data_IF_218866150908
#
_entry.id   IF_218866150908
#
_cell.length_a   1.000
_cell.length_b   1.000
_cell.length_c   1.000
_cell.angle_alpha   90.00
_cell.angle_beta   90.00
_cell.angle_gamma   90.00
#
_symmetry.space_group_name_H-M   'P 1'
#
loop_
_entity.id
_entity.type
_entity.pdbx_description
1 polymer ?
#
# COMPACT_ATOMS: atom_id res chain seq x y z
N UNK A 1 2.37 22.06 25.14
CA UNK A 1 2.32 22.73 23.32
C UNK A 1 2.70 21.62 22.60
N UNK A 2 1.57 21.01 22.20
CA UNK A 2 1.74 19.61 21.39
C UNK A 2 1.99 20.40 19.98
N UNK A 3 3.44 20.25 19.31
CA UNK A 3 3.67 20.35 18.13
C UNK A 3 3.45 19.96 17.66
N UNK A 4 2.23 20.40 16.32
CA UNK A 4 1.60 20.01 14.86
C UNK A 4 2.79 19.62 14.32
N UNK A 5 1.95 17.85 14.81
CA UNK A 5 3.11 17.05 13.73
C UNK A 5 2.74 17.01 12.24
N UNK A 6 3.36 18.25 11.56
CA UNK A 6 3.12 18.78 9.72
C UNK A 6 3.10 16.66 8.73
N UNK A 7 3.72 15.95 9.53
CA UNK A 7 3.53 14.35 9.03
C UNK A 7 4.64 14.67 8.24
N UNK A 8 4.48 13.90 6.98
CA UNK A 8 5.57 13.82 6.22
C UNK A 8 5.80 14.45 5.07
N UNK A 9 5.04 15.52 5.02
CA UNK A 9 4.79 16.80 3.91
C UNK A 9 6.42 17.18 3.79
N UNK A 10 6.44 18.13 5.19
CA UNK A 10 8.04 18.81 5.48
C UNK A 10 9.29 17.52 5.10
N UNK A 11 9.21 16.26 4.73
CA UNK A 11 10.57 16.02 4.44
C UNK A 11 9.97 15.17 3.23
N UNK A 12 9.33 15.59 2.21
CA UNK A 12 9.04 15.87 0.35
C UNK A 12 10.19 16.52 0.17
N UNK A 13 11.08 15.75 -0.71
CA UNK A 13 12.17 16.78 -1.81
C UNK A 13 11.71 17.85 -2.71
N UNK A 14 12.09 18.74 -3.41
CA UNK A 14 11.54 19.58 -4.52
C UNK A 14 11.63 18.77 -6.05
N UNK A 15 12.45 17.43 -5.91
CA UNK A 15 12.85 16.52 -6.85
C UNK A 15 11.90 15.55 -6.49
N UNK A 16 10.73 15.22 -7.47
CA UNK A 16 9.55 14.36 -7.23
C UNK A 16 9.93 12.54 -8.04
N UNK A 17 11.14 13.42 -8.65
CA UNK A 17 11.43 11.81 -8.78
C UNK A 17 11.87 10.46 -7.93
N UNK A 18 11.23 9.20 -8.44
CA UNK A 18 11.48 7.95 -7.54
C UNK A 18 12.04 7.58 -6.67
N UNK A 19 13.45 8.37 -7.05
CA UNK A 19 14.81 7.71 -6.51
C UNK A 19 14.97 8.83 -5.11
N UNK A 20 15.03 10.44 -5.60
CA UNK A 20 14.92 11.28 -4.58
C UNK A 20 13.68 10.97 -3.94
N UNK A 21 12.79 10.80 -3.95
CA UNK A 21 12.06 10.56 -2.78
C UNK A 21 11.80 9.71 -1.92
N UNK A 22 12.61 8.58 -2.73
CA UNK A 22 13.03 6.86 -1.90
C UNK A 22 14.21 7.69 -0.83
N UNK A 23 15.42 8.50 -1.65
CA UNK A 23 16.51 8.80 -0.76
C UNK A 23 15.86 10.07 0.63
N UNK A 24 14.68 10.47 0.37
CA UNK A 24 14.57 11.79 1.49
C UNK A 24 13.07 10.71 2.21
N UNK A 25 12.55 10.25 1.57
CA UNK A 25 11.88 8.75 2.83
C UNK A 25 12.78 8.30 3.96
N UNK A 26 13.77 7.76 3.16
CA UNK A 26 14.78 7.08 4.64
C UNK A 26 14.99 7.81 6.07
N UNK A 27 14.68 9.37 5.81
CA UNK A 27 15.28 10.51 7.12
C UNK A 27 13.85 10.73 7.50
N UNK A 28 12.72 10.44 6.75
CA UNK A 28 11.55 10.73 7.56
C UNK A 28 11.37 10.23 8.72
N UNK A 29 11.37 11.52 9.47
CA UNK A 29 9.90 11.51 10.82
C UNK A 29 8.82 11.86 11.54
N UNK A 30 8.07 12.01 10.28
CA UNK A 30 7.00 12.19 10.21
C UNK A 30 5.90 11.62 11.04
N UNK A 31 6.31 10.38 11.25
CA UNK A 31 5.18 9.97 13.09
C UNK A 31 6.24 9.32 13.55
N UNK A 32 5.62 8.50 14.48
CA UNK A 32 6.54 8.05 15.60
C UNK A 32 7.08 6.83 14.98
N UNK A 33 6.43 6.18 14.12
CA UNK A 33 7.15 4.67 14.19
C UNK A 33 8.37 4.46 13.43
N UNK A 34 9.27 5.53 12.55
CA UNK A 34 10.42 5.30 12.44
C UNK A 34 11.13 4.88 13.53
N UNK A 35 10.85 5.43 14.96
CA UNK A 35 11.62 5.23 16.13
C UNK A 35 11.98 3.78 16.38
N UNK A 36 11.20 2.52 16.15
CA UNK A 36 11.00 1.69 16.40
C UNK A 36 11.45 0.88 15.33
N UNK A 37 10.69 0.63 13.99
CA UNK A 37 10.95 -0.14 12.58
C UNK A 37 12.34 0.16 12.36
N UNK A 38 13.38 -1.07 11.58
CA UNK A 38 14.30 -1.24 11.20
C UNK A 38 14.81 -0.20 10.10
N UNK A 39 13.78 0.11 9.35
CA UNK A 39 14.37 1.20 7.93
C UNK A 39 12.97 1.34 7.35
N UNK A 40 12.93 2.85 6.92
CA UNK A 40 12.10 2.85 5.83
C UNK A 40 11.57 1.50 4.72
N UNK A 41 10.36 1.35 4.53
CA UNK A 41 10.68 0.39 2.96
C UNK A 41 9.35 1.07 2.23
N UNK A 42 10.25 1.88 1.15
CA UNK A 42 9.54 2.67 0.56
C UNK A 42 9.08 1.79 -0.98
N UNK A 43 8.22 2.33 -1.89
CA UNK A 43 7.75 1.40 -3.09
C UNK A 43 8.78 0.57 -3.93
N UNK A 44 8.30 -0.50 -4.45
CA UNK A 44 9.35 -1.16 -5.65
C UNK A 44 8.77 -1.11 -6.88
N UNK A 45 9.33 -0.99 -8.00
CA UNK A 45 9.07 -1.36 -9.03
C UNK A 45 9.07 -0.11 -10.37
N UNK A 46 9.07 -0.50 -11.55
CA UNK A 46 9.50 0.88 -12.37
C UNK A 46 8.43 1.60 -12.77
N UNK A 47 9.32 3.11 -12.57
CA UNK A 47 8.81 4.12 -12.66
C UNK A 47 7.43 4.08 -14.09
N UNK A 48 6.39 5.01 -14.02
CA UNK A 48 5.53 4.72 -15.69
C UNK A 48 4.96 2.81 -15.19
N UNK A 49 4.95 2.36 -14.51
CA UNK A 49 4.03 0.75 -14.06
C UNK A 49 2.47 1.47 -14.39
N UNK A 50 1.71 0.78 -14.91
CA UNK A 50 0.38 0.68 -15.18
C UNK A 50 -0.73 0.38 -14.43
N UNK A 51 -0.01 -0.64 -13.16
CA UNK A 51 -0.55 -0.78 -12.66
C UNK A 51 0.06 -0.66 -10.59
N UNK A 52 -0.61 -0.05 -9.74
CA UNK A 52 -0.04 0.33 -8.68
C UNK A 52 -0.61 -0.57 -7.28
N UNK A 53 0.01 -0.79 -6.85
CA UNK A 53 -0.54 -2.27 -5.82
C UNK A 53 -0.27 -1.43 -4.39
N UNK A 54 -1.74 -0.99 -3.59
CA UNK A 54 -1.28 -0.07 -1.86
C UNK A 54 -1.53 -1.22 -1.15
N UNK A 55 -0.71 -1.57 -0.17
CA UNK A 55 -0.70 -2.32 0.93
C UNK A 55 -1.35 -1.68 2.24
N UNK A 56 -1.24 -2.23 3.43
CA UNK A 56 -1.39 -1.57 4.89
C UNK A 56 -0.17 -0.68 5.33
N UNK A 57 1.03 -1.50 5.34
CA UNK A 57 2.24 -1.23 6.03
C UNK A 57 3.26 -2.32 5.33
N UNK A 58 4.90 -1.86 6.09
CA UNK A 58 5.66 -3.38 5.54
C UNK A 58 5.35 -3.71 7.18
N UNK A 59 5.91 -5.75 6.80
CA UNK A 59 5.89 -6.57 7.62
C UNK A 59 7.00 -6.82 8.48
N UNK A 60 7.13 -7.55 8.97
CA UNK A 60 8.45 -8.29 9.49
C UNK A 60 9.39 -8.40 8.49
N UNK A 61 9.29 -9.12 7.50
CA UNK A 61 9.91 -9.43 6.87
C UNK A 61 10.25 -8.23 5.68
N UNK A 62 9.56 -7.42 5.43
CA UNK A 62 10.16 -6.16 4.63
C UNK A 62 10.79 -4.94 5.45
N UNK A 63 10.54 -5.46 6.37
CA UNK A 63 11.24 -4.14 7.74
C UNK A 63 12.42 -4.42 7.54
N UNK A 64 12.92 -5.85 7.67
CA UNK A 64 14.36 -6.12 7.92
C UNK A 64 14.84 -5.71 6.07
N UNK A 65 14.28 -6.51 5.14
CA UNK A 65 14.68 -6.79 3.66
C UNK A 65 14.59 -5.14 3.16
N UNK A 66 14.01 -4.20 3.93
CA UNK A 66 13.80 -2.60 2.77
C UNK A 66 13.21 -2.59 1.58
N UNK A 67 12.36 -3.85 1.30
CA UNK A 67 11.16 -4.39 0.12
C UNK A 67 9.68 -4.25 0.22
N UNK A 68 8.81 -4.31 -0.45
CA UNK A 68 7.61 -4.32 -0.14
C UNK A 68 7.19 -5.75 -0.22
N UNK A 69 6.01 -6.42 0.11
CA UNK A 69 5.67 -7.90 -0.29
C UNK A 69 7.13 -9.04 -0.50
N UNK A 70 7.49 -8.98 0.34
CA UNK A 70 8.59 -10.21 0.57
C UNK A 70 8.44 -10.93 1.24
N UNK A 71 7.53 -11.33 2.43
CA UNK A 71 6.46 -11.95 3.19
C UNK A 71 5.90 -12.85 2.78
N UNK A 72 5.33 -13.52 3.78
CA UNK A 72 4.53 -14.69 2.78
C UNK A 72 2.87 -14.01 2.24
N UNK A 73 2.70 -12.90 2.92
CA UNK A 73 0.94 -12.19 2.21
C UNK A 73 1.63 -11.85 0.74
N UNK A 74 3.48 -11.18 0.46
CA UNK A 74 3.48 -11.04 -0.75
C UNK A 74 3.78 -12.35 -1.84
N UNK A 75 4.17 -13.62 -1.14
CA UNK A 75 4.12 -15.00 -2.14
C UNK A 75 2.94 -15.14 -2.63
N UNK A 76 2.03 -14.82 -1.47
CA UNK A 76 0.78 -14.80 -2.59
C UNK A 76 -0.12 -13.99 -3.56
N UNK A 77 0.36 -13.19 -2.84
CA UNK A 77 0.42 -11.83 -3.96
C UNK A 77 0.80 -12.05 -4.84
N UNK A 78 2.06 -13.04 -5.54
CA UNK A 78 2.46 -12.91 -6.23
C UNK A 78 1.88 -14.04 -7.02
N UNK A 79 1.45 -15.42 -6.80
CA UNK A 79 0.12 -16.45 -7.37
C UNK A 79 -1.00 -15.80 -7.73
N UNK A 80 -1.38 -14.60 -6.94
CA UNK A 80 -2.66 -14.19 -7.40
C UNK A 80 -2.16 -13.30 -8.61
N UNK A 81 -1.68 -12.69 -8.85
CA UNK A 81 -1.14 -12.08 -10.01
C UNK A 81 -0.92 -12.71 -11.30
N UNK A 82 -0.15 -14.08 -11.02
CA UNK A 82 0.05 -14.77 -11.96
C UNK A 82 -1.39 -15.25 -12.83
N UNK A 83 -2.47 -15.59 -11.49
CA UNK A 83 -3.50 -16.39 -11.64
C UNK A 83 -4.43 -15.36 -12.62
N UNK A 84 -4.36 -13.83 -12.44
CA UNK A 84 -4.77 -13.15 -12.42
C UNK A 84 -3.92 -12.59 -13.99
N UNK A 85 -3.51 -13.40 -14.51
CA UNK A 85 -2.35 -12.92 -15.97
C UNK A 85 -1.54 -11.64 -16.20
N UNK A 86 -1.38 -11.01 -14.55
CA UNK A 86 -0.60 -9.34 -14.77
C UNK A 86 0.77 -10.25 -14.37
N UNK A 87 1.46 -9.37 -15.36
CA UNK A 87 2.65 -9.74 -15.48
C UNK A 87 3.28 -8.62 -14.01
N UNK A 88 4.09 -9.24 -13.18
CA UNK A 88 4.65 -8.69 -11.63
C UNK A 88 5.43 -7.45 -12.05
N UNK A 89 6.51 -7.43 -13.72
CA UNK A 89 7.22 -6.44 -13.59
C UNK A 89 6.34 -4.87 -14.54
N UNK A 90 5.27 -5.47 -14.55
CA UNK A 90 3.59 -4.16 -15.00
C UNK A 90 3.29 -3.52 -13.67
N UNK A 91 3.76 -3.72 -12.54
CA UNK A 91 3.51 -3.32 -11.51
C UNK A 91 4.68 -2.16 -10.58
N UNK A 92 4.01 -1.33 -9.78
CA UNK A 92 4.50 -0.64 -8.70
C UNK A 92 4.13 -1.11 -7.41
N UNK A 93 4.74 -1.75 -6.51
CA UNK A 93 4.13 -2.36 -5.08
C UNK A 93 4.83 -1.34 -4.12
N UNK A 94 3.51 -0.54 -2.84
CA UNK A 94 3.88 0.12 -2.10
C UNK A 94 3.22 0.06 -0.61
N UNK A 95 2.87 0.63 0.27
CA UNK A 95 2.19 0.51 1.23
C UNK A 95 1.47 1.95 1.74
N UNK A 96 0.15 1.97 1.97
CA UNK A 96 -0.15 3.51 3.02
C UNK A 96 0.84 4.11 3.93
N UNK A 97 1.22 3.06 4.69
CA UNK A 97 2.42 3.57 5.72
C UNK A 97 4.07 2.53 5.44
N UNK A 98 4.85 3.77 5.15
CA UNK A 98 6.29 3.05 5.22
C UNK A 98 7.00 2.73 6.13
N UNK A 99 6.50 2.49 7.31
CA UNK A 99 7.35 2.02 8.52
C UNK A 99 6.91 1.13 8.99
N UNK A 100 7.25 -0.01 9.69
CA UNK A 100 6.41 -1.00 10.28
C UNK A 100 6.32 -0.75 11.93
N UNK A 101 4.93 -0.85 12.30
CA UNK A 101 4.28 -0.69 13.08
C UNK A 101 4.38 -2.19 13.84
N UNK A 102 5.05 -2.47 15.00
CA UNK A 102 4.80 -3.76 15.99
C UNK A 102 4.83 -3.35 17.89
N UNK A 103 5.13 -4.53 18.42
CA UNK A 103 4.96 -4.82 19.17
C UNK A 103 5.76 -5.92 19.88
N UNK A 104 7.04 -5.99 20.90
CA UNK A 104 7.48 -7.49 20.85
C UNK A 104 7.00 -8.10 22.15
N UNK A 105 6.29 -9.62 21.79
CA UNK A 105 5.99 -10.41 22.90
C UNK A 105 7.28 -11.06 23.14
N UNK A 106 7.64 -11.76 24.16
CA UNK A 106 8.40 -11.96 25.00
C UNK A 106 9.73 -11.60 24.69
N UNK A 107 10.52 -10.32 24.62
CA UNK A 107 11.29 -9.91 24.30
C UNK A 107 11.76 -9.41 23.05
N UNK A 108 11.61 -10.66 21.98
CA UNK A 108 12.41 -10.68 20.36
C UNK A 108 11.27 -11.04 19.29
N UNK A 109 10.01 -11.55 20.10
CA UNK A 109 9.07 -11.73 18.29
C UNK A 109 8.28 -10.47 18.10
N UNK A 110 8.55 -10.34 16.76
CA UNK A 110 7.72 -8.37 16.56
C UNK A 110 6.34 -9.27 16.20
N UNK A 111 5.32 -8.06 16.68
CA UNK A 111 3.90 -8.85 16.23
C UNK A 111 3.50 -7.72 15.75
N UNK A 112 2.94 -7.63 14.22
CA UNK A 112 2.35 -6.47 13.66
C UNK A 112 0.81 -5.85 14.57
N UNK A 113 0.85 -4.06 14.62
CA UNK A 113 0.10 -3.68 15.04
C UNK A 113 -0.88 -2.50 13.55
N UNK A 114 -1.61 -2.57 13.73
CA UNK A 114 -2.48 -2.03 12.52
C UNK A 114 -1.95 -0.15 12.52
N UNK A 115 -1.81 0.18 11.60
CA UNK A 115 -1.87 1.78 12.21
C UNK A 115 -2.90 2.29 12.17
N UNK A 116 -2.77 3.80 13.01
CA UNK A 116 -3.85 3.70 13.59
C UNK A 116 -3.97 5.17 12.34
N UNK A 117 -5.15 5.99 12.31
CA UNK A 117 -5.71 7.22 11.45
C UNK A 117 -4.64 8.18 11.33
N UNK A 118 -4.05 8.79 12.31
CA UNK A 118 -2.79 9.62 12.53
C UNK A 118 -1.27 8.91 11.83
N UNK A 119 -1.51 8.03 11.72
CA UNK A 119 0.18 7.71 11.42
C UNK A 119 -0.30 7.71 9.31
N UNK A 120 -1.62 7.23 9.12
CA UNK A 120 -1.91 6.94 8.13
C UNK A 120 -1.93 8.26 7.10
N UNK A 121 -2.31 8.98 7.90
CA UNK A 121 -2.84 10.49 7.84
C UNK A 121 -0.89 11.20 7.40
N UNK A 122 -0.07 10.42 8.37
CA UNK A 122 0.81 11.48 8.57
C UNK A 122 1.93 10.64 7.38
N UNK A 123 1.57 9.71 6.89
CA UNK A 123 2.59 9.14 5.99
C UNK A 123 1.54 9.41 4.57
N UNK A 124 0.49 9.94 4.84
CA UNK A 124 -0.14 9.80 3.18
C UNK A 124 0.72 10.77 1.89
N UNK A 125 1.11 11.68 2.20
CA UNK A 125 1.93 12.59 1.49
C UNK A 125 3.35 11.71 0.78
N UNK A 126 3.77 10.89 1.17
CA UNK A 126 4.67 9.60 0.45
C UNK A 126 3.96 8.85 -0.75
N UNK A 127 2.41 8.39 -0.03
CA UNK A 127 1.97 7.95 -1.05
C UNK A 127 1.45 8.78 -2.46
N UNK A 128 1.10 9.71 -2.00
CA UNK A 128 0.66 10.89 -3.08
C UNK A 128 1.82 11.06 -4.05
N UNK A 129 2.85 11.49 -3.68
CA UNK A 129 4.18 11.82 -4.28
C UNK A 129 4.49 10.18 -5.24
N UNK A 130 4.11 9.27 -4.43
CA UNK A 130 4.90 7.88 -5.43
C UNK A 130 3.65 7.87 -6.62
N UNK A 131 2.47 7.76 -6.12
CA UNK A 131 1.21 8.23 -7.23
C UNK A 131 1.87 9.07 -8.63
N UNK A 132 1.77 10.14 -7.78
CA UNK A 132 2.27 11.38 -9.24
C UNK A 132 3.21 11.13 -9.83
N UNK A 133 4.54 10.34 -8.99
CA UNK A 133 5.69 10.12 -9.69
C UNK A 133 5.84 8.44 -10.78
N UNK A 134 4.85 7.79 -10.07
CA UNK A 134 4.86 6.25 -11.07
C UNK A 134 3.75 6.48 -12.01
N UNK A 135 2.42 7.68 -12.00
CA UNK A 135 1.63 7.82 -12.97
C UNK A 135 1.38 6.32 -13.56
N UNK A 136 0.40 5.80 -12.69
CA UNK A 136 -0.47 4.17 -12.82
C UNK A 136 -1.86 4.53 -13.37
N UNK A 137 -2.34 4.00 -14.42
CA UNK A 137 -3.46 4.28 -14.83
C UNK A 137 -4.82 3.27 -14.06
N UNK A 138 -4.18 2.22 -13.19
CA UNK A 138 -4.92 1.80 -11.76
C UNK A 138 -4.20 1.43 -11.10
N UNK A 139 -4.80 2.13 -9.42
CA UNK A 139 -4.61 1.57 -8.61
C UNK A 139 -5.18 0.46 -7.73
N UNK A 140 -4.41 -0.60 -7.17
CA UNK A 140 -5.40 -1.73 -6.96
C UNK A 140 -4.80 -1.75 -4.94
N UNK A 141 -6.17 -1.09 -4.23
CA UNK A 141 -5.66 -0.85 -3.12
C UNK A 141 -5.94 -2.31 -1.92
N UNK A 142 -4.73 -3.22 -1.49
CA UNK A 142 -4.75 -3.94 -1.05
C UNK A 142 -5.40 -3.83 0.54
N UNK A 143 -6.70 -4.26 0.73
CA UNK A 143 -7.41 -4.15 2.14
C UNK A 143 -7.66 -2.92 2.87
N UNK A 144 -8.26 -3.05 3.81
CA UNK A 144 -9.05 -1.66 4.06
C UNK A 144 -8.18 -0.22 4.62
N UNK A 145 -7.37 -0.24 5.43
CA UNK A 145 -6.23 0.38 5.47
C UNK A 145 -5.49 0.88 4.09
N UNK A 146 -5.20 0.70 3.07
CA UNK A 146 -5.02 1.02 1.41
C UNK A 146 -6.27 1.81 0.65
N UNK A 147 -7.79 1.26 1.30
CA UNK A 147 -8.17 1.78 0.45
C UNK A 147 -8.72 2.98 1.23
N UNK A 148 -8.93 2.87 2.39
CA UNK A 148 -9.33 4.22 3.34
C UNK A 148 -8.59 5.72 2.89
N UNK A 149 -7.28 5.42 3.18
CA UNK A 149 -6.44 6.06 2.87
C UNK A 149 -6.35 6.97 1.31
N UNK A 150 -6.80 6.43 0.52
CA UNK A 150 -7.11 7.01 -0.93
C UNK A 150 -8.92 7.68 -1.02
N UNK A 151 -9.58 6.67 -0.29
CA UNK A 151 -11.34 6.84 -0.77
C UNK A 151 -11.86 7.26 0.27
N UNK A 152 -11.30 7.58 1.48
CA UNK A 152 -12.20 8.14 2.62
C UNK A 152 -12.20 7.35 3.44
N UNK A 153 -12.51 7.36 4.72
CA UNK A 153 -12.71 6.99 6.23
C UNK A 153 -14.01 5.91 5.85
N UNK A 154 -14.64 6.56 5.42
CA UNK A 154 -16.24 5.56 5.81
C UNK A 154 -16.34 4.49 4.65
N UNK A 155 -15.43 3.89 3.33
CA UNK A 155 -14.57 3.07 2.45
C UNK A 155 -15.18 1.81 3.65
N UNK A 156 -16.04 0.53 2.83
CA UNK A 156 -15.92 -0.59 3.06
C UNK A 156 -15.77 -1.63 2.22
N UNK A 157 -14.25 -2.21 2.19
CA UNK A 157 -13.67 -3.46 1.64
C UNK A 157 -14.85 -4.44 1.21
N UNK A 158 -15.40 -5.04 2.50
CA UNK A 158 -16.25 -5.90 2.55
C UNK A 158 -17.84 -5.96 1.65
N UNK A 159 -18.27 -4.79 0.89
CA UNK A 159 -19.06 -4.38 0.58
C UNK A 159 -18.78 -3.84 -1.24
N UNK A 160 -17.68 -3.10 -1.13
CA UNK A 160 -16.87 -2.66 -2.23
C UNK A 160 -15.72 -2.88 -2.83
N UNK A 161 -15.49 -4.57 -2.57
CA UNK A 161 -14.50 -4.70 -3.09
C UNK A 161 -14.57 -5.14 -4.79
N UNK A 162 -13.72 -5.36 -5.64
CA UNK A 162 -13.76 -5.44 -7.04
C UNK A 162 -14.65 -4.79 -7.51
N UNK A 163 -15.02 -3.33 -7.63
CA UNK A 163 -15.84 -1.93 -8.06
C UNK A 163 -14.55 -1.13 -8.70
N UNK A 164 -14.89 -0.88 -9.74
CA UNK A 164 -14.28 0.38 -10.22
C UNK A 164 -14.73 1.78 -9.98
N UNK A 165 -13.58 2.60 -9.30
CA UNK A 165 -14.03 3.30 -8.18
C UNK A 165 -13.14 4.71 -8.90
N UNK A 166 -13.68 6.08 -8.99
CA UNK A 166 -12.83 7.35 -8.98
C UNK A 166 -12.45 7.89 -7.84
N UNK A 167 -11.31 8.61 -7.30
CA UNK A 167 -10.56 9.22 -6.79
C UNK A 167 -11.62 10.21 -6.03
N UNK A 168 -11.82 10.35 -5.11
CA UNK A 168 -12.35 11.24 -4.20
C UNK A 168 -12.10 12.84 -4.66
N UNK A 169 -12.74 14.09 -4.98
CA UNK A 169 -11.84 15.11 -5.09
C UNK A 169 -11.06 15.40 -3.57
N UNK A 170 -11.33 14.52 -2.49
CA UNK A 170 -10.17 15.63 -1.02
C UNK A 170 -8.96 14.74 -1.78
N UNK A 171 -8.67 13.54 -2.54
CA UNK A 171 -7.78 12.71 -2.48
C UNK A 171 -6.73 13.41 -2.73
N UNK A 172 -6.67 14.59 -3.27
CA UNK A 172 -5.41 15.73 -3.81
C UNK A 172 -4.76 15.12 -4.45
N UNK A 173 -4.74 13.97 -5.22
CA UNK A 173 -3.88 13.60 -6.49
C UNK A 173 -3.70 14.28 -7.63
N UNK A 174 -2.10 15.00 -8.12
CA UNK A 174 -2.14 15.70 -9.25
C UNK A 174 -1.65 15.19 -10.46
N UNK A 175 -2.53 13.92 -10.94
CA UNK A 175 -2.62 13.32 -12.21
C UNK A 175 -3.76 13.85 -13.37
N UNK A 176 -3.33 13.57 -14.62
CA UNK A 176 -4.54 14.20 -15.80
C UNK A 176 -4.28 13.08 -16.63
N UNK A 177 -4.68 11.54 -16.91
CA UNK A 177 -6.17 11.56 -16.49
C UNK A 177 -6.22 10.95 -15.00
N UNK A 178 -6.75 10.97 -14.32
CA UNK A 178 -7.09 10.23 -12.65
C UNK A 178 -6.72 8.64 -13.23
N UNK A 179 -6.41 7.98 -11.97
CA UNK A 179 -6.64 6.53 -12.20
C UNK A 179 -7.62 6.17 -11.77
N UNK A 180 -7.81 4.89 -12.25
CA UNK A 180 -9.56 4.00 -11.66
C UNK A 180 -8.45 3.41 -10.88
N UNK A 181 -9.30 3.47 -9.40
CA UNK A 181 -9.13 2.54 -8.02
C UNK A 181 -10.00 1.22 -7.99
N UNK A 182 -9.34 0.40 -7.29
CA UNK A 182 -9.95 -1.31 -7.24
C UNK A 182 -9.32 -1.22 -5.57
N UNK A 183 -11.04 -1.45 -4.80
CA UNK A 183 -9.76 -2.15 -3.50
C UNK A 183 -10.38 -3.59 -3.80
N UNK A 184 -9.48 -4.48 -2.54
CA UNK A 184 -9.70 -5.86 -2.19
C UNK A 184 -9.45 -6.42 -1.22
N UNK A 185 -9.74 -7.13 -0.99
CA UNK A 185 -9.14 -8.03 0.93
C UNK A 185 -7.47 -7.98 0.24
N UNK A 186 -6.38 -8.05 1.65
CA UNK A 186 -5.34 -7.78 1.61
C UNK A 186 -5.25 -9.00 1.84
N UNK A 187 -3.68 -9.40 0.93
CA UNK A 187 -3.78 -11.05 1.30
C UNK A 187 -3.35 -11.80 2.31
N UNK A 188 -2.39 -10.79 3.15
CA UNK A 188 -2.58 -11.55 4.70
C UNK A 188 -3.80 -12.02 5.14
N UNK A 189 -5.03 -11.57 4.80
CA UNK A 189 -6.37 -12.10 5.43
C UNK A 189 -6.38 -13.61 4.58
N UNK A 190 -6.43 -13.45 3.21
CA UNK A 190 -6.17 -14.72 2.58
C UNK A 190 -5.65 -16.07 3.19
N UNK A 191 -4.39 -15.40 3.61
CA UNK A 191 -3.06 -16.64 3.82
C UNK A 191 -3.60 -17.31 5.55
N UNK A 192 -4.43 -16.13 5.78
CA UNK A 192 -4.86 -16.65 7.37
C UNK A 192 -6.18 -16.93 7.51
N UNK A 193 -7.10 -17.19 6.35
CA UNK A 193 -8.04 -18.27 6.41
C UNK A 193 -8.07 -19.36 6.52
N UNK A 194 -8.84 -20.46 6.89
CA UNK A 194 -9.00 -21.68 7.54
C UNK A 194 -9.94 -22.47 7.25
N UNK A 195 -10.73 -21.80 6.87
CA UNK A 195 -12.21 -22.02 6.74
C UNK A 195 -12.32 -22.94 5.65
N UNK A 196 -13.65 -23.62 5.13
CA UNK A 196 -13.71 -24.32 4.15
C UNK A 196 -14.07 -23.50 2.92
N UNK A 197 -13.89 -21.91 3.12
CA UNK A 197 -14.15 -21.49 1.76
C UNK A 197 -12.85 -20.85 1.31
N UNK A 198 -11.61 -20.87 1.95
CA UNK A 198 -10.46 -20.55 1.37
C UNK A 198 -10.21 -19.63 0.26
N UNK A 199 -10.72 -21.40 -0.38
CA UNK A 199 -10.45 -21.62 -2.50
C UNK A 199 -11.68 -20.80 -3.03
N UNK A 200 -12.58 -20.43 -1.99
CA UNK A 200 -13.25 -19.24 -2.73
C UNK A 200 -13.24 -17.91 -2.69
N UNK A 201 -12.39 -17.63 -1.36
CA UNK A 201 -11.98 -16.18 -0.70
C UNK A 201 -10.48 -15.94 -1.74
N UNK A 202 -9.78 -16.93 -2.29
CA UNK A 202 -8.82 -16.44 -3.01
C UNK A 202 -8.94 -16.84 -4.41
N UNK A 203 -10.25 -17.45 -5.01
CA UNK A 203 -10.76 -17.32 -6.39
C UNK A 203 -11.16 -15.51 -6.69
N UNK A 204 -11.80 -15.38 -5.70
CA UNK A 204 -12.46 -13.91 -5.34
C UNK A 204 -11.32 -12.78 -5.47
N UNK A 205 -10.42 -12.78 -5.06
CA UNK A 205 -9.41 -12.45 -4.98
C UNK A 205 -8.42 -12.26 -5.85
N UNK A 206 -8.14 -12.81 -6.48
CA UNK A 206 -7.82 -13.31 -7.91
C UNK A 206 -8.98 -12.15 -8.72
N UNK A 207 -10.38 -12.73 -9.18
CA UNK A 207 -11.20 -12.36 -9.66
C UNK A 207 -11.51 -10.77 -9.88
N UNK A 208 -11.20 -10.31 -8.46
CA UNK A 208 -10.75 -8.79 -8.33
C UNK A 208 -9.78 -8.30 -8.97
N UNK A 209 -8.48 -8.69 -8.61
CA UNK A 209 -7.39 -8.02 -9.30
C UNK A 209 -7.67 -8.27 -11.21
N UNK A 210 -7.69 -9.04 -11.81
CA UNK A 210 -8.12 -9.18 -13.11
C UNK A 210 -9.02 -7.78 -13.34
N UNK A 211 -10.02 -7.85 -12.96
CA UNK A 211 -11.18 -7.05 -12.76
C UNK A 211 -10.46 -5.32 -12.91
N UNK A 212 -9.05 -5.59 -12.37
CA UNK A 212 -8.53 -4.24 -11.96
C UNK A 212 -7.77 -4.11 -13.37
N UNK A 213 -7.23 -5.41 -14.12
CA UNK A 213 -6.32 -5.32 -15.29
C UNK A 213 -7.24 -5.15 -16.32
N UNK A 214 -8.31 -5.28 -16.36
CA UNK A 214 -9.43 -4.83 -17.83
C UNK A 214 -9.70 -3.57 -17.81
N UNK A 215 -9.38 -3.03 -16.76
CA UNK A 215 -9.42 -1.20 -16.33
C UNK A 215 -8.10 -0.62 -17.37
N UNK A 216 -6.96 -1.40 -17.64
CA UNK A 216 -6.07 -0.85 -18.14
C UNK A 216 -6.16 -0.80 -20.02
N UNK A 217 -7.13 -1.58 -20.32
CA UNK A 217 -7.77 -1.77 -21.50
C UNK A 217 -8.96 -0.63 -22.07
#
# INVERSE_FOLDING_TARGET
MTKSNPGAGRYLPEDHGLDALRAAAATCQGCGLFADATQTVFGHGPGGSPLMLVGEQPGDQEDRAGEPFVGPAGRLLGRALADAGIDPASTYQTNAVKHFKFTRKGGQRRIHQKPGRTEVVACRPWLLAEIEAVRPHVIVCLGATAAQSLLGTDFRVSTQRGLQLRLPPTADVRLSPDPTVVATVHPSAVLRDRSERHDEVHRSFVEDLRGAAAALS
#
